data_IF_351649538940
#
_entry.id   IF_351649538940
#
_cell.length_a   1.000
_cell.length_b   1.000
_cell.length_c   1.000
_cell.angle_alpha   90.00
_cell.angle_beta   90.00
_cell.angle_gamma   90.00
#
_symmetry.space_group_name_H-M   'P 1'
#
loop_
_entity.id
_entity.type
_entity.pdbx_description
1 polymer ?
#
# COMPACT_ATOMS: atom_id res chain seq x y z
N UNK A 1 16.21 67.74 23.24
CA UNK A 1 16.28 66.95 22.14
C UNK A 1 17.44 65.40 22.82
N UNK A 2 18.14 65.53 24.11
CA UNK A 2 17.75 64.39 24.87
C UNK A 2 16.82 63.18 25.27
N UNK A 3 15.46 63.82 25.42
CA UNK A 3 14.18 63.31 25.33
C UNK A 3 14.10 62.34 24.45
N UNK A 4 14.11 63.02 22.99
CA UNK A 4 13.91 62.14 21.87
C UNK A 4 15.37 60.64 21.55
N UNK A 5 16.30 61.45 21.98
CA UNK A 5 17.24 60.34 21.41
C UNK A 5 17.13 59.17 22.67
N UNK A 6 16.93 59.74 23.82
CA UNK A 6 16.43 58.43 24.79
C UNK A 6 15.20 57.37 24.13
N UNK A 7 14.18 57.97 23.53
CA UNK A 7 12.84 57.29 23.30
C UNK A 7 13.30 56.36 21.79
N UNK A 8 14.51 57.03 20.78
CA UNK A 8 14.92 55.95 19.87
C UNK A 8 15.61 54.96 20.52
N UNK A 9 16.27 55.20 21.09
CA UNK A 9 17.57 54.01 21.70
C UNK A 9 16.45 53.04 22.78
N UNK A 10 15.40 53.34 23.08
CA UNK A 10 14.54 52.38 23.44
C UNK A 10 13.39 51.92 22.75
N UNK A 11 12.74 51.91 21.16
CA UNK A 11 12.71 51.52 20.22
C UNK A 11 13.45 50.29 19.65
N UNK A 12 14.43 50.78 19.42
CA UNK A 12 15.76 49.82 18.26
C UNK A 12 15.90 49.20 19.93
N UNK A 13 15.94 48.80 21.07
CA UNK A 13 16.14 47.69 21.90
C UNK A 13 15.08 47.08 22.14
N UNK A 14 13.94 47.63 21.99
CA UNK A 14 12.59 46.45 21.73
C UNK A 14 12.62 46.08 20.56
N UNK A 15 13.20 46.41 19.67
CA UNK A 15 12.77 45.82 18.16
C UNK A 15 14.07 44.66 18.39
N UNK A 16 14.91 45.24 18.29
CA UNK A 16 16.36 43.96 18.79
C UNK A 16 15.74 42.59 19.75
N UNK A 17 15.22 42.97 20.86
CA UNK A 17 14.72 42.15 21.64
C UNK A 17 13.91 41.21 20.57
N UNK A 18 12.81 41.61 20.32
CA UNK A 18 11.71 41.02 19.24
C UNK A 18 12.22 40.16 18.79
N UNK A 19 13.45 40.45 17.85
CA UNK A 19 14.08 40.11 16.34
C UNK A 19 14.80 38.44 17.09
N UNK A 20 15.55 38.91 18.44
CA UNK A 20 16.28 37.74 18.67
C UNK A 20 14.71 36.47 19.54
N UNK A 21 13.99 37.34 19.82
CA UNK A 21 13.03 36.15 20.20
C UNK A 21 12.46 35.58 19.30
N UNK A 22 12.01 36.32 17.94
CA UNK A 22 11.65 35.24 17.10
C UNK A 22 12.99 34.20 16.21
N UNK A 23 14.29 34.80 16.23
CA UNK A 23 14.99 33.49 16.11
C UNK A 23 14.99 32.49 17.03
N UNK A 24 15.40 32.95 18.28
CA UNK A 24 14.67 31.65 18.83
C UNK A 24 13.70 30.58 18.67
N UNK A 25 12.42 31.39 18.82
CA UNK A 25 11.17 30.76 17.86
C UNK A 25 11.75 29.74 17.02
N UNK A 26 12.19 30.46 16.08
CA UNK A 26 12.62 29.74 14.81
C UNK A 26 13.52 28.54 15.20
N UNK A 27 14.52 28.93 15.63
CA UNK A 27 15.70 27.65 16.43
C UNK A 27 14.72 26.57 17.03
N UNK A 28 13.70 26.56 17.90
CA UNK A 28 13.27 26.11 18.66
C UNK A 28 12.17 25.13 18.12
N UNK A 29 11.39 25.33 16.37
CA UNK A 29 10.75 24.45 15.78
C UNK A 29 11.28 23.57 15.14
N UNK A 30 13.07 23.58 14.68
CA UNK A 30 13.35 23.15 14.00
C UNK A 30 13.53 23.18 12.51
N UNK A 31 14.26 22.41 11.57
CA UNK A 31 13.84 22.17 10.44
C UNK A 31 12.64 21.60 10.46
N UNK A 32 11.81 21.93 9.74
CA UNK A 32 10.68 21.06 9.33
C UNK A 32 11.24 20.90 7.47
N UNK A 33 11.49 19.89 7.60
CA UNK A 33 11.80 19.13 6.21
C UNK A 33 10.55 19.08 5.16
N UNK A 34 10.42 19.64 4.23
CA UNK A 34 9.03 20.13 3.54
C UNK A 34 8.94 18.43 3.25
N UNK A 35 7.49 17.94 3.55
CA UNK A 35 6.61 16.73 3.04
C UNK A 35 7.63 16.32 1.76
N UNK A 36 8.24 15.35 1.68
CA UNK A 36 8.71 14.01 0.59
C UNK A 36 7.31 14.01 -0.50
N UNK A 37 7.94 14.83 -1.54
CA UNK A 37 7.34 14.91 -2.89
C UNK A 37 6.30 13.59 -2.88
N UNK A 38 4.90 13.42 -2.94
CA UNK A 38 4.10 12.37 -3.45
C UNK A 38 5.01 11.53 -4.37
N UNK A 39 5.74 10.34 -4.11
CA UNK A 39 6.19 9.16 -5.38
C UNK A 39 5.10 8.69 -5.93
N UNK A 40 5.23 8.50 -7.12
CA UNK A 40 4.24 7.62 -8.42
C UNK A 40 4.80 6.50 -7.86
N UNK A 41 4.02 5.59 -7.55
CA UNK A 41 4.62 4.08 -7.32
C UNK A 41 4.07 3.42 -9.11
N UNK A 42 5.20 2.68 -9.27
CA UNK A 42 5.02 2.33 -10.54
C UNK A 42 5.03 0.79 -10.80
N UNK A 43 4.08 -0.16 -10.94
CA UNK A 43 3.62 -1.30 -10.68
C UNK A 43 4.86 -1.73 -12.26
N UNK A 44 5.59 -2.55 -12.43
CA UNK A 44 6.29 -3.12 -13.68
C UNK A 44 5.24 -5.06 -13.61
N UNK A 45 4.77 -4.55 -14.68
CA UNK A 45 3.75 -5.89 -14.75
C UNK A 45 5.24 -6.93 -15.48
N UNK A 46 5.37 -8.25 -15.31
CA UNK A 46 6.55 -9.33 -15.55
C UNK A 46 5.76 -9.63 -16.70
N UNK A 47 6.41 -10.58 -17.80
CA UNK A 47 5.86 -10.82 -18.82
C UNK A 47 3.91 -11.61 -18.50
N UNK A 48 3.40 -11.05 -19.25
CA UNK A 48 2.11 -12.26 -18.72
C UNK A 48 2.61 -13.39 -19.23
N UNK A 49 2.27 -14.18 -18.25
CA UNK A 49 1.95 -15.56 -18.33
C UNK A 49 0.81 -15.83 -19.56
N UNK A 50 1.02 -16.69 -20.94
CA UNK A 50 -0.03 -16.53 -21.94
C UNK A 50 -1.04 -17.59 -21.24
N UNK A 51 -2.00 -16.62 -20.66
CA UNK A 51 -3.06 -17.66 -20.68
C UNK A 51 -4.14 -17.41 -22.12
N UNK A 52 -4.36 -18.77 -22.45
CA UNK A 52 -5.48 -18.72 -24.07
C UNK A 52 -6.78 -19.14 -23.12
N UNK A 53 -7.34 -19.11 -22.14
CA UNK A 53 -8.86 -19.38 -21.73
C UNK A 53 -9.30 -17.97 -21.26
N UNK A 54 -10.37 -17.96 -22.07
CA UNK A 54 -10.74 -16.75 -22.31
C UNK A 54 -11.81 -15.88 -20.78
N UNK A 55 -11.75 -17.48 -20.10
CA UNK A 55 -12.74 -16.75 -18.87
C UNK A 55 -11.77 -18.04 -17.71
N UNK A 56 -10.18 -16.82 -17.09
CA UNK A 56 -9.38 -17.91 -16.03
C UNK A 56 -10.58 -18.27 -14.92
N UNK A 57 -10.82 -17.24 -14.62
CA UNK A 57 -11.79 -17.67 -12.84
C UNK A 57 -13.50 -17.72 -13.16
N UNK A 58 -13.94 -18.82 -13.07
CA UNK A 58 -15.69 -19.31 -12.92
C UNK A 58 -15.85 -19.76 -11.72
N UNK A 59 -17.16 -19.06 -11.65
CA UNK A 59 -18.06 -19.27 -10.61
C UNK A 59 -19.49 -20.37 -10.82
N UNK A 60 -19.79 -21.23 -10.49
CA UNK A 60 -21.28 -21.76 -11.02
C UNK A 60 -21.41 -22.75 -10.04
N UNK A 61 -22.83 -22.63 -9.76
CA UNK A 61 -23.51 -22.88 -8.58
C UNK A 61 -23.45 -22.70 -7.20
N UNK A 62 -22.65 -21.24 -6.96
CA UNK A 62 -22.04 -21.68 -5.96
C UNK A 62 -23.46 -21.17 -4.52
N UNK A 63 -22.76 -21.61 -3.43
CA UNK A 63 -23.74 -22.05 -2.78
C UNK A 63 -23.03 -21.55 -1.15
N UNK A 64 -23.19 -20.75 -0.40
CA UNK A 64 -22.70 -19.95 0.88
C UNK A 64 -23.43 -19.94 1.66
N UNK A 65 -23.63 -20.53 2.93
CA UNK A 65 -24.47 -20.10 4.07
C UNK A 65 -23.67 -19.88 4.96
N UNK A 66 -24.06 -19.18 6.15
CA UNK A 66 -23.08 -18.12 7.43
C UNK A 66 -24.17 -18.31 8.50
N UNK A 67 -24.15 -19.28 9.75
CA UNK A 67 -25.35 -19.73 10.38
C UNK A 67 -26.40 -19.76 9.75
N UNK A 68 -27.83 -19.12 9.99
CA UNK A 68 -29.00 -19.06 9.27
C UNK A 68 -28.92 -17.85 8.14
N UNK A 69 -27.92 -17.40 7.70
CA UNK A 69 -27.53 -16.43 6.75
C UNK A 69 -27.29 -17.32 5.46
N UNK A 70 -28.00 -17.41 4.38
CA UNK A 70 -27.61 -17.94 2.89
C UNK A 70 -26.50 -16.32 2.26
N UNK A 71 -25.73 -16.41 2.07
CA UNK A 71 -24.91 -15.63 1.14
C UNK A 71 -24.55 -15.39 0.01
N UNK A 72 -25.02 -16.90 -0.10
CA UNK A 72 -24.74 -17.21 -2.02
C UNK A 72 -25.91 -18.38 -2.10
N UNK A 73 -26.77 -18.35 -2.91
CA UNK A 73 -27.38 -19.51 -3.28
C UNK A 73 -27.77 -19.32 -5.33
N UNK A 74 -27.14 -20.20 -5.47
CA UNK A 74 -26.83 -20.73 -6.69
C UNK A 74 -26.15 -19.76 -7.60
N UNK A 75 -25.17 -19.11 -6.93
CA UNK A 75 -24.71 -18.04 -8.49
C UNK A 75 -23.79 -18.43 -8.87
N UNK A 76 -23.55 -17.66 -9.73
CA UNK A 76 -22.90 -17.65 -10.81
C UNK A 76 -22.30 -16.79 -11.65
N UNK A 77 -21.19 -16.92 -11.69
CA UNK A 77 -20.18 -15.81 -12.74
C UNK A 77 -18.88 -15.86 -12.96
N UNK A 78 -18.70 -15.37 -14.58
CA UNK A 78 -17.49 -15.30 -15.39
C UNK A 78 -16.65 -14.26 -15.31
N UNK A 79 -15.22 -14.16 -14.50
CA UNK A 79 -14.14 -13.21 -15.02
C UNK A 79 -13.38 -13.36 -16.36
N UNK A 80 -13.75 -12.43 -17.54
CA UNK A 80 -13.14 -12.41 -18.56
C UNK A 80 -11.25 -11.97 -18.33
N UNK A 81 -10.51 -12.76 -19.86
CA UNK A 81 -9.10 -12.83 -19.58
C UNK A 81 -8.70 -11.27 -19.55
N UNK A 82 -7.98 -10.57 -18.82
CA UNK A 82 -7.58 -8.92 -19.15
C UNK A 82 -8.87 -7.96 -17.90
N UNK A 83 -10.12 -8.24 -17.71
CA UNK A 83 -10.79 -7.66 -17.00
C UNK A 83 -10.64 -7.69 -15.78
N UNK A 84 -11.02 -5.83 -15.72
CA UNK A 84 -10.76 -5.01 -14.27
C UNK A 84 -12.36 -5.30 -13.85
N UNK A 85 -12.35 -5.96 -12.96
CA UNK A 85 -13.75 -6.14 -11.82
C UNK A 85 -14.00 -5.59 -10.90
N UNK A 86 -14.68 -4.63 -10.38
CA UNK A 86 -15.28 -4.61 -8.59
C UNK A 86 -16.18 -4.92 -8.52
N UNK A 87 -16.32 -5.31 -7.05
CA UNK A 87 -17.21 -6.08 -6.17
C UNK A 87 -17.37 -5.26 -5.30
N UNK A 88 -19.04 -4.73 -5.71
CA UNK A 88 -19.60 -3.36 -4.77
C UNK A 88 -20.64 -4.13 -3.92
N UNK A 89 -21.02 -3.53 -2.63
CA UNK A 89 -22.27 -4.04 -2.00
C UNK A 89 -21.91 -3.58 -0.88
N UNK A 90 -22.73 -3.38 0.15
CA UNK A 90 -22.87 -3.03 1.90
C UNK A 90 -22.10 -4.28 2.39
N UNK A 91 -21.68 -3.55 4.14
CA UNK A 91 -20.87 -4.45 4.37
C UNK A 91 -21.68 -6.10 5.06
N UNK A 92 -20.94 -7.16 5.01
CA UNK A 92 -21.47 -8.29 5.34
C UNK A 92 -22.58 -9.22 4.23
N UNK A 93 -22.46 -8.61 3.03
CA UNK A 93 -22.87 -9.10 2.23
C UNK A 93 -22.19 -10.39 1.32
N UNK A 94 -21.05 -10.98 1.36
CA UNK A 94 -19.81 -11.67 1.32
C UNK A 94 -19.00 -11.31 0.57
N UNK A 95 -18.55 -10.22 0.22
CA UNK A 95 -17.73 -9.55 -0.51
C UNK A 95 -16.08 -10.82 -0.42
N UNK A 96 -15.87 -10.54 0.85
CA UNK A 96 -14.66 -10.80 1.17
C UNK A 96 -14.84 -12.52 1.29
N UNK A 97 -15.89 -12.92 1.39
CA UNK A 97 -16.34 -14.41 1.35
C UNK A 97 -16.48 -15.15 0.07
N UNK A 98 -16.61 -14.40 -1.00
CA UNK A 98 -16.38 -14.52 -2.03
C UNK A 98 -14.76 -14.58 -2.92
N UNK A 99 -14.15 -13.73 -2.16
CA UNK A 99 -12.83 -13.80 -2.38
C UNK A 99 -11.97 -14.68 -2.14
N UNK A 100 -12.18 -14.89 -1.12
CA UNK A 100 -11.81 -16.20 -0.07
C UNK A 100 -12.08 -17.66 -0.73
N UNK A 101 -13.28 -17.86 -0.95
CA UNK A 101 -13.96 -19.53 -2.04
C UNK A 101 -13.14 -19.36 -2.77
N UNK A 102 -12.83 -18.42 -3.60
CA UNK A 102 -11.79 -17.98 -5.14
C UNK A 102 -10.48 -18.85 -4.60
N UNK A 103 -9.74 -18.19 -3.23
CA UNK A 103 -8.62 -18.35 -2.96
C UNK A 103 -8.31 -19.79 -2.33
N UNK A 104 -9.33 -20.47 -1.80
CA UNK A 104 -9.25 -21.68 -1.35
C UNK A 104 -9.81 -22.77 -2.19
N UNK A 105 -10.45 -21.95 -3.55
CA UNK A 105 -10.38 -23.42 -4.76
C UNK A 105 -11.71 -24.14 -4.08
N UNK A 106 -12.73 -23.31 -3.59
CA UNK A 106 -14.00 -24.22 -2.87
C UNK A 106 -14.77 -24.33 -4.47
N UNK A 107 -15.86 -25.61 -3.69
CA UNK A 107 -16.54 -25.86 -4.28
C UNK A 107 -17.23 -24.95 -5.29
N UNK A 108 -17.91 -25.46 -6.67
CA UNK A 108 -18.25 -24.10 -7.34
C UNK A 108 -17.36 -23.68 -8.24
N UNK A 109 -16.27 -23.40 -7.89
CA UNK A 109 -14.77 -22.44 -8.45
C UNK A 109 -14.06 -23.11 -9.21
N UNK A 110 -13.98 -22.59 -10.70
CA UNK A 110 -13.08 -22.97 -11.46
C UNK A 110 -12.17 -21.68 -11.94
N UNK A 111 -10.79 -22.41 -11.85
CA UNK A 111 -9.58 -21.31 -11.95
C UNK A 111 -8.51 -22.25 -13.16
N UNK A 112 -8.34 -21.36 -13.98
CA UNK A 112 -7.48 -21.76 -14.78
C UNK A 112 -5.74 -22.20 -14.40
N UNK A 113 -5.47 -23.58 -14.89
CA UNK A 113 -4.42 -23.88 -14.01
C UNK A 113 -2.96 -23.60 -14.05
N UNK A 114 -3.19 -22.60 -15.83
CA UNK A 114 -1.89 -21.77 -15.22
C UNK A 114 -2.02 -20.29 -14.77
N UNK A 115 -3.23 -19.99 -13.97
CA UNK A 115 -3.50 -18.51 -13.43
C UNK A 115 -2.79 -18.73 -12.24
N UNK A 116 -2.13 -17.53 -11.87
CA UNK A 116 -1.38 -17.46 -10.59
C UNK A 116 -2.10 -16.22 -9.70
N UNK A 117 -3.17 -16.44 -8.86
CA UNK A 117 -3.58 -15.40 -7.64
C UNK A 117 -2.70 -14.88 -6.63
N UNK A 118 -2.27 -13.70 -7.22
CA UNK A 118 -2.10 -12.87 -6.12
C UNK A 118 -2.89 -12.34 -5.23
N UNK A 119 -3.35 -11.80 -3.93
CA UNK A 119 -3.98 -11.78 -3.09
C UNK A 119 -3.61 -11.03 -2.06
N UNK A 120 -4.18 -8.86 -2.08
CA UNK A 120 -3.93 -8.37 -1.47
C UNK A 120 -4.87 -8.13 -0.48
N UNK A 121 -4.32 -8.41 1.00
CA UNK A 121 -5.44 -8.40 2.64
C UNK A 121 -6.08 -7.03 2.46
N UNK A 122 -6.52 -6.82 2.79
CA UNK A 122 -7.26 -5.58 3.37
C UNK A 122 -6.45 -4.65 5.25
N UNK A 123 -6.52 -5.79 5.79
CA UNK A 123 -6.00 -6.05 7.04
C UNK A 123 -3.80 -5.54 6.95
N UNK A 124 -3.27 -6.11 5.65
CA UNK A 124 -1.84 -6.55 5.11
C UNK A 124 -1.32 -7.79 5.77
N UNK A 125 -0.23 -8.23 5.53
CA UNK A 125 0.22 -8.94 5.58
C UNK A 125 1.15 -8.70 7.24
N UNK A 126 0.68 -9.73 8.69
CA UNK A 126 1.78 -9.85 9.58
C UNK A 126 2.58 -11.10 8.93
N UNK A 127 4.31 -10.74 9.26
CA UNK A 127 5.32 -11.62 8.88
C UNK A 127 5.95 -11.90 10.35
N UNK A 128 5.81 -13.17 11.07
CA UNK A 128 6.49 -13.75 12.01
C UNK A 128 7.86 -14.20 11.52
N UNK A 129 8.80 -13.16 10.78
CA UNK A 129 9.85 -13.91 9.97
C UNK A 129 11.28 -12.99 10.69
N UNK A 130 12.38 -12.55 11.13
CA UNK A 130 13.36 -12.57 11.25
C UNK A 130 14.39 -11.90 9.25
N UNK A 131 13.64 -12.19 8.66
CA UNK A 131 13.90 -12.04 7.50
C UNK A 131 13.91 -10.92 6.77
N UNK A 132 15.44 -10.18 6.25
CA UNK A 132 14.60 -8.62 5.97
C UNK A 132 13.76 -8.57 4.84
N UNK A 133 13.66 -7.63 3.99
CA UNK A 133 12.81 -6.85 2.73
C UNK A 133 13.04 -7.89 1.57
N UNK A 134 14.87 -7.48 1.79
CA UNK A 134 15.36 -8.54 0.39
C UNK A 134 15.46 -9.70 0.47
N UNK A 135 15.98 -10.31 1.26
CA UNK A 135 15.55 -12.13 1.56
C UNK A 135 14.38 -12.66 1.31
N UNK A 136 13.51 -11.92 1.53
CA UNK A 136 12.36 -11.97 1.16
C UNK A 136 12.04 -11.82 -0.42
N UNK A 137 11.69 -11.41 -1.09
CA UNK A 137 11.84 -11.03 -2.25
C UNK A 137 12.23 -11.93 -2.93
N UNK A 138 13.55 -12.31 -2.61
CA UNK A 138 14.94 -13.16 -3.31
C UNK A 138 14.60 -14.53 -3.26
N UNK A 139 13.09 -14.99 -2.59
CA UNK A 139 12.86 -16.35 -2.03
C UNK A 139 11.32 -16.46 -3.19
N UNK A 140 10.72 -15.60 -3.51
CA UNK A 140 9.73 -16.03 -3.95
C UNK A 140 9.45 -15.30 -5.76
N UNK A 141 10.43 -14.90 -6.19
CA UNK A 141 11.35 -14.04 -7.84
C UNK A 141 12.16 -14.88 -8.00
N UNK A 142 12.33 -14.70 -9.63
CA UNK A 142 13.37 -14.74 -10.17
C UNK A 142 14.35 -13.64 -10.43
N UNK A 143 14.25 -12.51 -9.59
CA UNK A 143 14.47 -11.40 -10.05
C UNK A 143 15.98 -11.04 -9.42
N UNK A 144 17.21 -10.80 -10.20
CA UNK A 144 18.43 -10.28 -9.57
C UNK A 144 18.34 -9.07 -8.89
N UNK A 145 19.01 -8.95 -7.53
CA UNK A 145 19.61 -7.87 -6.80
C UNK A 145 19.02 -6.67 -7.22
N UNK A 146 19.48 -6.49 -8.13
CA UNK A 146 19.21 -4.95 -8.90
C UNK A 146 18.23 -5.18 -9.49
N UNK A 147 17.52 -5.59 -9.68
CA UNK A 147 15.86 -5.74 -10.24
C UNK A 147 14.99 -5.82 -9.30
N UNK A 148 15.21 -6.22 -8.39
CA UNK A 148 14.57 -6.30 -6.63
C UNK A 148 14.70 -4.87 -6.26
N UNK A 149 16.04 -4.24 -6.26
CA UNK A 149 16.28 -2.74 -5.38
C UNK A 149 15.44 -2.10 -6.25
N UNK A 150 15.80 -2.01 -7.52
CA UNK A 150 15.05 -1.03 -8.89
C UNK A 150 13.11 -1.04 -8.42
N UNK A 151 12.68 -2.46 -8.15
CA UNK A 151 11.31 -2.78 -8.31
C UNK A 151 10.89 -2.03 -6.46
N UNK A 152 11.52 -2.19 -5.44
CA UNK A 152 11.79 -1.53 -3.55
C UNK A 152 11.61 -0.50 -4.19
N UNK A 153 12.16 0.43 -4.63
CA UNK A 153 12.63 1.32 -4.94
C UNK A 153 11.02 2.48 -5.48
N UNK A 154 10.67 1.79 -6.51
CA UNK A 154 9.78 1.88 -7.48
C UNK A 154 8.37 1.81 -6.93
N UNK A 155 8.41 1.48 -5.36
CA UNK A 155 7.36 0.86 -4.22
C UNK A 155 7.71 2.39 -3.29
N UNK A 156 8.87 2.94 -2.93
CA UNK A 156 8.94 4.24 -2.06
C UNK A 156 9.71 3.58 -1.28
N UNK A 157 10.51 2.07 -1.05
CA UNK A 157 11.14 1.81 -0.04
C UNK A 157 12.79 2.69 0.06
N UNK A 158 13.01 3.26 0.73
CA UNK A 158 14.80 3.66 0.95
C UNK A 158 16.00 2.61 1.01
N UNK A 159 16.87 2.81 0.81
CA UNK A 159 18.40 1.44 0.78
C UNK A 159 17.94 1.70 2.32
N UNK A 160 17.96 2.30 3.35
CA UNK A 160 18.13 1.91 4.38
C UNK A 160 16.68 0.87 5.42
N UNK A 161 15.58 1.08 4.34
CA UNK A 161 14.60 0.21 4.33
C UNK A 161 14.92 -0.90 3.77
N UNK A 162 15.30 -1.44 2.90
CA UNK A 162 16.23 -2.63 2.35
C UNK A 162 16.48 -3.56 3.24
N UNK A 163 16.91 -3.23 4.34
CA UNK A 163 17.81 -3.95 5.09
C UNK A 163 16.90 -4.78 6.77
N UNK A 164 15.76 -4.02 6.72
CA UNK A 164 14.83 -3.83 7.97
C UNK A 164 14.37 -5.50 8.00
N UNK A 165 14.06 -5.76 9.20
CA UNK A 165 13.06 -6.72 9.53
C UNK A 165 11.23 -6.56 8.96
N UNK A 166 10.89 -7.78 8.57
CA UNK A 166 9.65 -7.80 8.32
C UNK A 166 8.65 -7.72 9.25
N UNK A 167 9.52 -8.15 10.79
CA UNK A 167 8.54 -8.20 11.95
C UNK A 167 8.40 -6.88 12.45
#
# INVERSE_FOLDING_TARGET
RLAHQKSIGSKEKKMYNAAKTLEHRIAALGKVEAPEGIRRIRFRQSKALELHNPYPIVGAEINKVFGDKALFENASFQIPLGAKVALTGGNGIGKTTLIQMILNHEEGISISPKAKIGYFAQNGYKYNSNQNVMEFMQKDCDYNISEIRSVLASMGFKQNDIGKSLS
#
